data_IF_423749486745
#
_entry.id   IF_423749486745
#
_cell.length_a   1.000
_cell.length_b   1.000
_cell.length_c   1.000
_cell.angle_alpha   90.00
_cell.angle_beta   90.00
_cell.angle_gamma   90.00
#
_symmetry.space_group_name_H-M   'P 1'
#
loop_
_entity.id
_entity.type
_entity.pdbx_description
1 polymer ?
#
# COMPACT_ATOMS: atom_id res chain seq x y z
N UNK A 1 10.34 25.40 -18.42
CA UNK A 1 11.31 24.97 -17.67
C UNK A 1 11.20 24.61 -15.87
N UNK A 2 10.41 25.25 -15.35
CA UNK A 2 10.23 24.54 -13.99
C UNK A 2 9.51 22.63 -13.73
N UNK A 3 8.92 22.54 -14.43
CA UNK A 3 8.16 21.23 -14.72
C UNK A 3 8.36 20.17 -15.12
N UNK A 4 9.68 20.56 -16.07
CA UNK A 4 10.77 19.49 -16.90
C UNK A 4 12.18 19.22 -15.67
N UNK A 5 12.27 20.39 -14.80
CA UNK A 5 13.45 20.22 -13.24
C UNK A 5 12.18 19.50 -12.45
N UNK A 6 11.18 19.20 -12.28
CA UNK A 6 10.38 18.33 -11.07
C UNK A 6 10.41 17.15 -11.42
N UNK A 7 10.07 17.15 -13.11
CA UNK A 7 9.85 15.66 -13.80
C UNK A 7 11.62 14.76 -13.58
N UNK A 8 12.13 15.68 -13.66
CA UNK A 8 13.84 15.08 -13.62
C UNK A 8 14.23 14.76 -12.41
N UNK A 9 14.00 15.05 -11.50
CA UNK A 9 14.12 15.24 -9.69
C UNK A 9 13.02 13.61 -9.55
N UNK A 10 11.51 13.91 -9.91
CA UNK A 10 11.04 12.69 -9.34
C UNK A 10 11.54 11.27 -10.02
N UNK A 11 12.28 11.43 -11.47
CA UNK A 11 12.94 10.12 -12.18
C UNK A 11 14.31 10.01 -11.63
N UNK A 12 15.11 11.20 -11.20
CA UNK A 12 16.24 10.78 -10.44
C UNK A 12 15.87 10.59 -8.72
N UNK A 13 14.67 10.42 -8.57
CA UNK A 13 14.74 10.02 -7.24
C UNK A 13 14.02 8.67 -7.15
N UNK A 14 13.27 8.43 -8.51
CA UNK A 14 12.93 6.60 -8.38
C UNK A 14 13.59 6.01 -9.10
N UNK A 15 15.02 6.16 -9.56
CA UNK A 15 15.94 5.58 -10.20
C UNK A 15 17.05 5.74 -9.43
N UNK A 16 17.56 6.83 -8.26
CA UNK A 16 18.82 7.19 -8.01
C UNK A 16 19.34 6.40 -6.69
N UNK A 17 18.94 4.66 -6.50
CA UNK A 17 18.80 3.65 -5.57
C UNK A 17 19.44 2.47 -5.99
N UNK A 18 20.14 2.49 -7.11
CA UNK A 18 20.69 0.99 -7.03
C UNK A 18 22.12 0.82 -7.10
N UNK A 19 22.18 0.32 -5.77
CA UNK A 19 23.80 0.65 -5.37
C UNK A 19 24.29 -1.20 -6.11
N UNK A 20 24.13 -1.68 -6.87
CA UNK A 20 24.60 -2.87 -7.73
C UNK A 20 25.74 -2.35 -8.15
N UNK A 21 27.10 -2.57 -7.97
CA UNK A 21 28.40 -1.90 -8.95
C UNK A 21 28.39 -3.14 -10.14
N UNK A 22 27.71 -3.15 -11.17
CA UNK A 22 27.49 -3.55 -12.50
C UNK A 22 27.68 -2.26 -12.86
N UNK A 23 28.33 -2.17 -14.22
CA UNK A 23 27.95 -1.22 -15.63
C UNK A 23 26.50 -1.61 -15.99
N UNK A 24 25.49 -0.47 -15.30
CA UNK A 24 24.52 -0.55 -15.16
C UNK A 24 24.48 0.04 -16.93
N UNK A 25 23.80 -0.39 -17.68
CA UNK A 25 23.55 -0.50 -19.46
C UNK A 25 22.84 0.36 -19.69
N UNK A 26 23.00 2.09 -19.63
CA UNK A 26 22.33 3.12 -19.99
C UNK A 26 21.79 3.32 -21.36
N UNK A 27 20.78 2.46 -21.40
CA UNK A 27 19.59 2.38 -22.18
C UNK A 27 18.34 3.41 -22.83
N UNK A 28 18.35 4.72 -21.67
CA UNK A 28 17.81 5.40 -21.06
C UNK A 28 17.54 6.49 -22.54
N UNK A 29 18.59 6.44 -23.68
CA UNK A 29 18.84 7.23 -24.61
C UNK A 29 18.60 6.44 -26.21
N UNK A 30 18.04 5.56 -26.34
CA UNK A 30 18.15 4.54 -26.98
C UNK A 30 16.63 4.29 -27.45
N UNK A 31 16.18 4.27 -28.27
CA UNK A 31 14.89 4.08 -29.39
C UNK A 31 13.91 2.60 -27.84
N UNK A 32 14.74 1.69 -27.75
CA UNK A 32 14.13 0.83 -26.49
C UNK A 32 13.88 1.54 -25.31
N UNK A 33 14.62 1.97 -25.22
CA UNK A 33 14.18 3.21 -23.67
C UNK A 33 12.87 3.78 -24.10
N UNK A 34 12.92 4.74 -24.91
CA UNK A 34 11.81 5.42 -25.34
C UNK A 34 10.54 4.89 -25.39
N UNK A 35 10.50 3.72 -26.33
CA UNK A 35 9.74 2.72 -26.50
C UNK A 35 9.35 1.75 -25.05
N UNK A 36 10.12 1.52 -23.93
CA UNK A 36 9.88 1.20 -22.99
C UNK A 36 9.30 2.15 -21.64
N UNK A 37 9.31 3.33 -22.22
CA UNK A 37 8.80 4.66 -21.31
C UNK A 37 7.52 5.00 -21.76
N UNK A 38 7.29 4.68 -22.83
CA UNK A 38 5.42 5.13 -23.69
C UNK A 38 4.54 4.18 -23.40
N UNK A 39 5.64 2.17 -23.57
CA UNK A 39 5.31 1.65 -22.94
C UNK A 39 4.47 1.97 -21.68
N UNK A 40 5.13 2.33 -20.65
CA UNK A 40 4.78 1.93 -19.05
C UNK A 40 3.62 3.58 -18.82
N UNK A 41 4.34 4.74 -19.73
CA UNK A 41 3.00 5.33 -19.13
C UNK A 41 1.46 5.14 -19.86
N UNK A 42 1.49 4.29 -20.79
CA UNK A 42 0.36 3.63 -21.66
C UNK A 42 -0.29 3.00 -20.55
N UNK A 43 0.45 1.89 -20.01
CA UNK A 43 0.37 0.67 -19.28
C UNK A 43 -0.77 1.92 -17.75
N UNK A 44 0.45 1.99 -17.05
CA UNK A 44 -0.10 3.12 -15.79
C UNK A 44 -1.75 3.41 -16.17
N UNK A 45 -1.64 4.36 -17.29
CA UNK A 45 -3.12 4.87 -17.54
C UNK A 45 -4.39 3.65 -17.54
N UNK A 46 -3.84 2.87 -18.01
CA UNK A 46 -5.09 1.48 -17.80
C UNK A 46 -4.85 1.08 -15.91
N UNK A 47 -3.69 0.86 -15.86
CA UNK A 47 -3.87 0.52 -14.09
C UNK A 47 -4.52 1.78 -13.71
N UNK A 48 -5.02 2.96 -14.23
CA UNK A 48 -5.26 4.03 -13.04
C UNK A 48 -6.68 4.10 -13.31
N UNK A 49 -7.11 3.93 -14.69
CA UNK A 49 -7.92 3.93 -15.36
C UNK A 49 -9.14 2.31 -15.01
N UNK A 50 -8.56 1.45 -14.37
CA UNK A 50 -9.08 0.25 -14.15
C UNK A 50 -10.71 0.15 -13.89
N UNK A 51 -11.60 1.24 -12.76
CA UNK A 51 -12.76 0.87 -12.87
C UNK A 51 -13.58 1.58 -13.79
N UNK A 52 -12.98 2.46 -15.12
CA UNK A 52 -13.82 2.55 -16.43
C UNK A 52 -13.53 1.22 -17.27
N UNK A 53 -12.50 0.51 -17.00
CA UNK A 53 -12.73 -0.79 -18.34
C UNK A 53 -13.22 -1.66 -17.43
N UNK A 54 -13.42 -2.05 -16.27
CA UNK A 54 -13.30 -3.37 -15.34
C UNK A 54 -12.17 -4.26 -15.90
N UNK A 55 -11.19 -3.98 -15.55
CA UNK A 55 -9.75 -4.85 -15.83
C UNK A 55 -8.89 -4.64 -14.15
N UNK A 56 -9.14 -5.55 -14.03
CA UNK A 56 -7.86 -6.15 -12.56
C UNK A 56 -6.78 -5.19 -12.63
N UNK A 57 -6.66 -4.19 -12.18
CA UNK A 57 -4.75 -3.74 -12.36
C UNK A 57 -3.79 -4.73 -12.21
N UNK A 58 -3.97 -5.68 -11.83
CA UNK A 58 -2.77 -6.72 -12.04
C UNK A 58 -2.53 -7.14 -13.11
N UNK A 59 -3.45 -7.45 -13.82
CA UNK A 59 -3.27 -7.90 -15.58
C UNK A 59 -2.78 -6.77 -16.21
N UNK A 60 -2.75 -5.58 -16.39
CA UNK A 60 -1.84 -4.69 -17.30
C UNK A 60 -1.08 -4.62 -16.80
N UNK A 61 -0.63 -4.32 -15.28
CA UNK A 61 0.88 -4.58 -14.86
C UNK A 61 2.03 -5.74 -15.52
N UNK A 62 0.88 -6.44 -15.05
CA UNK A 62 2.28 -7.90 -15.32
C UNK A 62 2.07 -8.09 -17.18
N UNK A 63 1.37 -7.83 -17.97
CA UNK A 63 1.74 -7.69 -19.17
C UNK A 63 2.50 -6.98 -19.57
N UNK A 64 2.29 -5.78 -19.49
CA UNK A 64 3.12 -4.24 -19.83
C UNK A 64 5.09 -4.51 -19.15
N UNK A 65 4.88 -5.07 -17.65
CA UNK A 65 6.11 -5.86 -17.28
C UNK A 65 6.70 -6.51 -18.27
N UNK A 66 6.20 -7.85 -18.45
CA UNK A 66 6.44 -8.69 -19.15
C UNK A 66 6.99 -7.91 -20.24
N UNK A 67 6.67 -7.61 -21.23
CA UNK A 67 6.65 -6.98 -22.42
C UNK A 67 7.62 -6.20 -22.48
N UNK A 68 7.83 -5.42 -21.73
CA UNK A 68 9.38 -4.48 -21.46
C UNK A 68 10.47 -4.98 -21.11
N UNK A 69 10.60 -6.05 -20.31
CA UNK A 69 11.86 -6.98 -20.72
C UNK A 69 12.09 -7.94 -21.85
N UNK A 70 10.47 -8.28 -22.47
CA UNK A 70 10.96 -8.98 -23.77
C UNK A 70 11.62 -8.19 -24.68
N UNK A 71 11.14 -6.86 -24.71
CA UNK A 71 11.34 -5.72 -25.63
C UNK A 71 12.87 -5.94 -25.46
N UNK A 72 13.28 -5.14 -24.08
CA UNK A 72 14.76 -4.89 -23.52
C UNK A 72 15.66 -5.87 -24.08
N UNK A 73 15.31 -7.13 -23.90
CA UNK A 73 15.94 -8.74 -24.01
C UNK A 73 16.17 -8.61 -25.45
N UNK A 74 14.91 -8.35 -26.42
CA UNK A 74 15.63 -8.66 -27.80
C UNK A 74 15.95 -7.18 -28.57
N UNK A 75 16.07 -6.22 -27.82
CA UNK A 75 17.22 -4.90 -28.33
C UNK A 75 18.67 -5.61 -28.00
N UNK A 76 18.76 -6.07 -26.87
CA UNK A 76 20.08 -7.05 -26.38
C UNK A 76 20.69 -7.73 -27.04
N UNK A 77 20.34 -8.84 -27.55
CA UNK A 77 20.15 -9.84 -28.19
C UNK A 77 20.79 -8.98 -29.83
N UNK A 78 20.19 -8.68 -30.61
CA UNK A 78 20.34 -7.95 -31.54
C UNK A 78 21.22 -6.83 -31.82
N UNK A 79 21.96 -6.09 -30.66
CA UNK A 79 22.85 -5.35 -30.58
C UNK A 79 24.49 -6.16 -29.96
N UNK A 80 24.41 -7.41 -29.80
CA UNK A 80 25.58 -8.37 -29.21
C UNK A 80 25.64 -8.08 -28.21
N UNK A 81 25.00 -7.34 -27.07
CA UNK A 81 25.17 -7.25 -25.90
C UNK A 81 25.00 -8.10 -24.70
N UNK A 82 25.90 -7.97 -23.58
CA UNK A 82 25.89 -9.10 -22.32
C UNK A 82 24.16 -9.55 -22.00
N UNK A 83 23.79 -10.57 -22.36
CA UNK A 83 22.09 -10.63 -21.91
C UNK A 83 21.88 -11.25 -20.57
N UNK A 84 23.58 -11.72 -19.95
CA UNK A 84 23.52 -12.40 -18.43
C UNK A 84 23.09 -10.75 -17.42
N UNK A 85 23.05 -9.36 -17.96
CA UNK A 85 22.40 -8.37 -16.86
C UNK A 85 21.42 -8.48 -16.70
N UNK A 86 20.45 -8.53 -18.25
CA UNK A 86 18.56 -8.62 -17.57
C UNK A 86 18.99 -10.06 -17.08
N UNK A 87 19.02 -11.02 -17.07
CA UNK A 87 18.95 -11.84 -16.45
C UNK A 87 18.78 -12.00 -15.15
N UNK A 88 19.95 -11.39 -14.92
CA UNK A 88 20.53 -10.88 -13.10
C UNK A 88 19.53 -10.10 -12.82
N UNK A 89 19.02 -9.61 -13.18
CA UNK A 89 18.28 -7.99 -12.71
C UNK A 89 16.68 -9.14 -12.68
N UNK A 90 16.29 -10.07 -13.69
CA UNK A 90 15.05 -10.59 -13.67
C UNK A 90 14.87 -11.80 -12.12
N UNK A 91 16.44 -11.98 -12.11
CA UNK A 91 16.21 -13.06 -10.94
C UNK A 91 16.61 -12.07 -9.55
N UNK A 92 16.95 -11.07 -9.85
CA UNK A 92 17.09 -9.43 -8.59
C UNK A 92 15.24 -9.87 -7.87
N UNK A 93 14.34 -9.66 -9.64
CA UNK A 93 13.25 -9.18 -8.91
C UNK A 93 12.44 -10.86 -8.55
N UNK A 94 12.72 -11.98 -9.50
CA UNK A 94 11.80 -12.70 -8.43
C UNK A 94 11.90 -13.22 -7.52
N UNK A 95 13.64 -12.83 -7.00
CA UNK A 95 13.74 -13.10 -5.59
C UNK A 95 13.34 -11.96 -4.39
N UNK A 96 12.71 -10.48 -4.85
CA UNK A 96 12.12 -10.06 -4.50
C UNK A 96 10.64 -9.99 -4.12
N UNK A 97 10.03 -10.36 -5.35
CA UNK A 97 8.66 -10.93 -5.43
C UNK A 97 8.63 -11.80 -4.21
N UNK A 98 9.14 -12.98 -4.44
CA UNK A 98 9.23 -13.90 -3.91
C UNK A 98 9.35 -13.68 -1.91
N UNK A 99 10.09 -13.05 -2.23
CA UNK A 99 10.22 -13.11 -0.75
C UNK A 99 9.31 -12.20 0.38
N UNK A 100 8.51 -11.46 -0.53
CA UNK A 100 6.77 -10.44 -0.18
C UNK A 100 6.32 -11.02 -0.47
N UNK A 101 6.17 -12.53 -1.30
CA UNK A 101 4.84 -13.50 -1.38
C UNK A 101 4.84 -14.31 0.02
N UNK A 102 6.13 -15.10 0.25
CA UNK A 102 6.28 -15.57 1.41
C UNK A 102 5.96 -14.92 2.40
N UNK A 103 5.97 -13.79 2.88
CA UNK A 103 5.78 -12.84 4.17
C UNK A 103 4.57 -12.71 4.40
N UNK A 104 3.78 -12.73 3.13
CA UNK A 104 2.21 -11.91 3.22
C UNK A 104 1.82 -13.49 3.33
N UNK A 105 2.21 -14.66 2.60
CA UNK A 105 1.37 -15.98 3.02
C UNK A 105 1.41 -16.48 4.48
N UNK A 106 2.80 -15.86 5.11
CA UNK A 106 2.77 -16.31 6.63
C UNK A 106 2.26 -15.33 7.46
N UNK A 107 2.28 -14.01 7.03
CA UNK A 107 1.39 -12.66 7.91
C UNK A 107 -0.29 -13.08 7.87
N UNK A 108 -0.59 -13.01 6.56
CA UNK A 108 -2.40 -14.21 6.36
C UNK A 108 -2.70 -14.69 6.99
N UNK A 109 -1.53 -16.21 7.49
CA UNK A 109 -2.00 -17.14 7.87
C UNK A 109 -2.07 -16.82 9.12
N UNK A 110 -1.29 -15.80 10.47
CA UNK A 110 -1.52 -15.50 10.99
C UNK A 110 -2.43 -14.33 11.59
N UNK A 111 -3.16 -13.99 10.64
CA UNK A 111 -4.42 -13.29 10.42
C UNK A 111 -5.29 -14.13 11.17
N UNK A 112 -5.17 -14.78 9.56
CA UNK A 112 -6.25 -15.69 9.66
C UNK A 112 -6.78 -16.84 10.93
N UNK A 113 -5.58 -17.08 11.40
CA UNK A 113 -5.84 -17.53 12.79
C UNK A 113 -6.07 -16.57 13.66
N UNK A 114 -6.30 -15.85 14.12
CA UNK A 114 -6.86 -14.68 14.57
C UNK A 114 -8.15 -14.39 14.38
N UNK A 115 -8.55 -14.54 13.15
CA UNK A 115 -10.16 -14.61 12.95
C UNK A 115 -10.85 -15.82 13.44
N UNK A 116 -10.53 -16.71 12.76
CA UNK A 116 -10.68 -18.35 13.65
C UNK A 116 -10.80 -18.15 15.24
N UNK A 117 -10.20 -17.65 15.63
CA UNK A 117 -10.40 -17.53 17.37
C UNK A 117 -11.07 -16.45 17.65
N UNK A 118 -12.00 -15.84 16.91
CA UNK A 118 -13.09 -15.11 17.47
C UNK A 118 -12.50 -13.85 18.14
N UNK A 119 -10.92 -13.47 17.91
CA UNK A 119 -10.47 -12.54 18.22
C UNK A 119 -10.96 -11.22 18.08
N UNK A 120 -11.59 -10.66 16.76
CA UNK A 120 -12.13 -9.95 16.16
C UNK A 120 -13.51 -10.20 16.51
N UNK A 121 -14.21 -10.46 16.95
CA UNK A 121 -16.07 -11.00 17.43
C UNK A 121 -15.53 -10.40 18.87
N UNK A 122 -14.78 -10.15 19.56
CA UNK A 122 -14.20 -10.01 21.07
C UNK A 122 -14.56 -8.67 21.22
N UNK A 123 -13.75 -8.09 20.39
CA UNK A 123 -13.27 -6.77 19.88
C UNK A 123 -14.72 -5.80 19.95
N UNK A 124 -14.90 -6.91 18.56
CA UNK A 124 -16.56 -5.96 18.42
C UNK A 124 -18.47 -6.67 19.51
N UNK A 125 -17.97 -7.36 19.95
CA UNK A 125 -18.94 -7.33 21.58
C UNK A 125 -18.39 -6.43 22.42
N UNK A 126 -16.96 -6.31 22.77
CA UNK A 126 -16.83 -4.85 23.57
C UNK A 126 -17.26 -3.68 23.50
N UNK A 127 -17.03 -3.84 21.78
CA UNK A 127 -17.52 -2.28 21.19
C UNK A 127 -19.09 -1.70 21.73
N UNK A 128 -19.84 -3.28 21.44
CA UNK A 128 -21.17 -2.62 20.78
C UNK A 128 -21.41 -2.68 22.65
N UNK A 129 -21.73 -3.83 23.22
CA UNK A 129 -21.61 -4.31 24.62
C UNK A 129 -21.79 -3.03 25.35
N UNK A 130 -21.26 -1.85 25.34
CA UNK A 130 -21.02 -0.94 26.59
C UNK A 130 -21.39 0.00 26.06
N UNK A 131 -22.59 0.25 25.19
CA UNK A 131 -23.38 1.44 25.23
C UNK A 131 -23.04 2.30 24.68
N UNK A 132 -21.95 2.44 24.12
CA UNK A 132 -20.81 3.64 23.77
C UNK A 132 -21.66 5.24 22.95
N UNK A 133 -21.81 6.47 23.04
CA UNK A 133 -21.91 7.07 22.29
C UNK A 133 -21.52 6.92 20.74
N UNK A 134 -22.05 7.01 19.98
CA UNK A 134 -21.27 7.32 18.14
C UNK A 134 -20.30 8.16 18.13
N UNK A 135 -19.89 9.18 18.45
CA UNK A 135 -18.75 9.89 19.17
C UNK A 135 -17.35 8.82 19.58
N UNK A 136 -17.40 8.39 20.40
CA UNK A 136 -16.93 7.64 21.20
C UNK A 136 -16.91 6.45 20.44
N UNK A 137 -17.55 5.81 20.25
CA UNK A 137 -17.10 4.63 19.18
C UNK A 137 -16.51 5.11 17.62
N UNK A 138 -16.67 6.00 17.41
CA UNK A 138 -15.88 6.65 16.46
C UNK A 138 -14.30 7.03 16.67
N UNK A 139 -13.91 7.13 18.02
CA UNK A 139 -12.49 7.85 18.36
C UNK A 139 -12.07 6.40 18.44
N UNK A 140 -12.62 5.38 19.14
CA UNK A 140 -11.98 4.06 19.37
C UNK A 140 -11.65 3.40 18.36
N UNK A 141 -12.90 3.40 17.48
CA UNK A 141 -12.28 2.53 15.93
C UNK A 141 -11.28 2.78 15.37
N UNK A 142 -11.11 4.28 15.36
CA UNK A 142 -9.75 4.96 14.39
C UNK A 142 -8.57 4.91 15.24
N UNK A 143 -8.78 4.78 16.73
CA UNK A 143 -7.21 4.48 17.59
C UNK A 143 -7.03 3.04 17.35
N UNK A 144 -7.74 2.42 17.01
CA UNK A 144 -7.35 0.61 17.29
C UNK A 144 -7.34 0.38 15.60
N UNK A 145 -7.93 0.79 14.87
CA UNK A 145 -7.19 1.45 13.01
C UNK A 145 -5.69 1.70 13.27
N UNK A 146 -5.43 2.46 14.14
CA UNK A 146 -3.71 2.95 13.93
C UNK A 146 -3.18 2.45 14.83
N UNK A 147 -3.40 1.44 15.68
CA UNK A 147 -2.70 0.50 16.23
C UNK A 147 -2.31 -0.87 16.07
N UNK A 148 -3.48 -1.32 15.14
CA UNK A 148 -3.79 -2.71 15.08
C UNK A 148 -2.93 -2.83 14.02
N UNK A 149 -3.17 -1.70 13.02
CA UNK A 149 -2.59 -1.83 11.25
C UNK A 149 -1.00 -2.28 10.88
N UNK A 150 0.06 -1.67 11.80
CA UNK A 150 1.51 -1.82 11.91
C UNK A 150 1.57 -3.08 11.71
N UNK A 151 0.73 -4.30 12.73
CA UNK A 151 0.24 -5.50 12.79
C UNK A 151 -0.50 -6.48 11.63
N UNK A 152 -1.47 -5.99 11.47
CA UNK A 152 -2.46 -6.75 10.86
C UNK A 152 -2.59 -6.13 9.62
N UNK A 153 -1.57 -5.17 9.23
CA UNK A 153 -1.89 -4.66 7.89
C UNK A 153 -2.79 -3.69 7.35
N UNK A 154 -3.26 -2.69 6.59
CA UNK A 154 -4.02 -1.53 6.40
C UNK A 154 -5.50 -2.26 5.58
N UNK A 155 -5.37 -3.12 5.14
CA UNK A 155 -6.20 -3.49 4.37
C UNK A 155 -7.06 -4.33 5.45
N UNK A 156 -6.60 -5.16 6.10
CA UNK A 156 -7.43 -6.40 6.89
C UNK A 156 -8.04 -5.60 8.19
N UNK A 157 -7.25 -4.52 8.54
CA UNK A 157 -7.53 -3.44 9.71
C UNK A 157 -8.92 -2.67 9.45
N UNK A 158 -8.65 -2.34 8.27
CA UNK A 158 -9.67 -1.46 7.54
C UNK A 158 -11.08 -2.50 7.51
N UNK A 159 -10.82 -3.31 7.00
CA UNK A 159 -11.76 -4.28 6.54
C UNK A 159 -12.86 -4.77 7.55
N UNK A 160 -12.07 -5.65 8.57
CA UNK A 160 -12.21 -5.72 9.82
C UNK A 160 -13.03 -4.68 10.44
N UNK A 161 -12.69 -3.62 10.94
CA UNK A 161 -13.66 -2.72 11.80
C UNK A 161 -14.02 -1.90 11.21
N UNK A 162 -14.26 -1.72 9.55
CA UNK A 162 -15.64 -1.03 9.27
C UNK A 162 -16.20 -2.19 9.03
N UNK A 163 -16.38 -3.55 9.18
CA UNK A 163 -17.56 -4.70 9.41
C UNK A 163 -17.98 -4.54 10.93
N UNK A 164 -17.38 -3.89 11.46
CA UNK A 164 -17.57 -3.66 13.30
C UNK A 164 -18.37 -2.58 13.33
N UNK A 165 -18.22 -1.68 12.46
CA UNK A 165 -19.18 -0.29 12.00
C UNK A 165 -20.33 -0.49 12.00
N UNK A 166 -20.82 -1.27 10.60
CA UNK A 166 -21.83 -1.41 9.78
C UNK A 166 -22.76 -2.33 10.75
N UNK A 167 -22.26 -3.34 12.12
CA UNK A 167 -22.91 -3.99 12.87
C UNK A 167 -23.35 -2.97 14.27
N UNK A 168 -22.79 -1.71 14.58
CA UNK A 168 -23.21 -1.36 15.40
C UNK A 168 -25.04 -0.60 14.90
N UNK A 169 -24.50 -0.29 13.44
CA UNK A 169 -25.96 0.84 12.98
C UNK A 169 -25.63 0.82 11.65
N UNK A 170 -27.02 0.01 10.99
CA UNK A 170 -26.50 0.01 9.38
C UNK A 170 -27.71 1.15 8.60
N UNK A 171 -28.20 2.04 9.46
CA UNK A 171 -29.40 3.32 9.12
C UNK A 171 -29.08 4.92 9.73
N UNK A 172 -27.49 4.89 10.39
CA UNK A 172 -27.13 6.26 10.56
C UNK A 172 -25.85 6.44 9.51
N UNK A 173 -26.46 6.92 8.31
CA UNK A 173 -25.54 7.10 6.99
C UNK A 173 -24.01 8.17 7.37
N UNK A 174 -24.45 9.12 7.90
CA UNK A 174 -23.92 9.61 8.80
C UNK A 174 -22.32 9.34 9.34
N UNK A 175 -22.81 8.52 10.66
CA UNK A 175 -21.49 8.08 11.54
C UNK A 175 -21.23 6.25 10.60
N UNK A 176 -21.45 5.61 9.55
CA UNK A 176 -20.99 4.69 8.68
C UNK A 176 -19.46 5.68 7.88
N UNK A 177 -20.65 6.43 7.23
CA UNK A 177 -19.60 7.41 6.12
C UNK A 177 -18.12 8.13 6.96
N UNK A 178 -18.40 8.67 7.66
CA UNK A 178 -17.45 9.41 8.80
C UNK A 178 -16.79 8.38 9.64
N UNK A 179 -16.91 7.14 9.75
CA UNK A 179 -16.42 6.36 10.64
C UNK A 179 -15.59 5.48 9.84
N UNK A 180 -16.09 4.92 8.40
CA UNK A 180 -15.17 4.14 7.80
C UNK A 180 -14.11 4.82 6.95
N UNK A 181 -14.06 6.33 7.20
CA UNK A 181 -13.14 6.81 6.41
C UNK A 181 -12.22 7.42 7.65
N UNK A 182 -12.41 7.51 8.95
CA UNK A 182 -11.43 7.63 9.86
C UNK A 182 -10.73 6.32 9.85
N UNK A 183 -11.61 4.96 9.94
CA UNK A 183 -10.76 3.87 9.87
C UNK A 183 -10.14 3.87 8.50
N UNK A 184 -9.89 3.99 7.38
CA UNK A 184 -9.68 3.58 6.61
C UNK A 184 -8.25 4.82 6.44
N UNK A 185 -8.70 6.37 6.81
CA UNK A 185 -7.34 7.06 7.11
C UNK A 185 -6.43 6.68 8.28
N UNK A 186 -6.94 6.05 9.73
CA UNK A 186 -6.41 5.84 10.67
C UNK A 186 -5.16 4.32 10.76
N UNK A 187 -6.01 3.58 9.25
CA UNK A 187 -5.57 1.80 9.34
C UNK A 187 -4.29 2.51 8.18
N UNK A 188 -4.47 3.12 7.10
CA UNK A 188 -3.24 3.26 6.62
C UNK A 188 -2.20 4.29 6.87
N UNK A 189 -2.20 5.27 8.04
CA UNK A 189 -1.61 6.02 8.70
C UNK A 189 -0.63 5.71 10.05
N UNK A 190 -1.24 4.28 10.51
CA UNK A 190 -1.19 3.35 11.29
C UNK A 190 -0.07 2.19 10.62
N UNK A 191 -0.74 1.83 9.82
CA UNK A 191 0.66 0.98 8.64
C UNK A 191 1.54 1.99 8.15
N UNK A 192 1.87 3.40 8.08
CA UNK A 192 3.07 3.56 7.75
C UNK A 192 4.24 3.96 8.52
N UNK A 193 4.20 3.79 9.36
CA UNK A 193 5.49 3.68 10.85
C UNK A 193 5.23 2.08 11.04
N UNK A 194 5.41 1.39 10.42
CA UNK A 194 5.56 0.08 10.46
C UNK A 194 6.00 -0.47 9.47
N UNK A 195 7.04 -1.68 9.19
CA UNK A 195 7.38 -1.98 7.97
C UNK A 195 6.09 -3.45 7.55
N UNK A 196 5.10 -3.49 8.66
CA UNK A 196 4.51 -4.64 8.27
C UNK A 196 3.05 -4.39 8.17
N UNK A 197 2.64 -2.97 8.44
CA UNK A 197 1.47 -2.15 8.45
C UNK A 197 0.97 -1.77 6.71
N UNK A 198 1.47 -2.00 6.11
CA UNK A 198 2.03 -1.51 4.25
C UNK A 198 2.71 -2.53 3.58
N UNK A 199 2.18 -3.00 2.43
CA UNK A 199 2.75 -3.52 1.49
C UNK A 199 4.13 -2.44 0.98
N UNK A 200 4.01 -1.37 0.66
CA UNK A 200 4.93 -0.22 0.34
C UNK A 200 5.68 -0.49 1.06
N UNK A 201 5.46 -0.46 2.94
CA UNK A 201 6.72 -0.11 3.84
C UNK A 201 7.53 -1.61 4.11
N UNK A 202 6.98 -2.73 3.48
CA UNK A 202 7.46 -3.86 3.45
C UNK A 202 8.40 -4.04 2.03
N UNK A 203 7.93 -3.45 1.14
CA UNK A 203 9.06 -3.80 -0.15
C UNK A 203 10.14 -2.72 0.56
N UNK A 204 9.95 -1.66 1.06
CA UNK A 204 11.02 -0.49 1.08
C UNK A 204 12.21 -1.17 2.61
N UNK A 205 11.27 -2.25 3.58
CA UNK A 205 12.02 -2.52 4.20
C UNK A 205 13.30 -4.26 3.62
N UNK A 206 12.33 -4.93 2.86
CA UNK A 206 12.49 -6.36 2.18
C UNK A 206 13.82 -5.50 1.46
N UNK A 207 13.83 -4.47 0.27
CA UNK A 207 14.95 -4.05 -0.27
C UNK A 207 15.84 -3.77 0.45
N UNK A 208 16.29 -3.33 1.54
CA UNK A 208 17.20 -2.68 2.78
C UNK A 208 17.56 -1.41 2.31
N UNK A 209 16.29 -0.85 1.88
CA UNK A 209 16.56 0.47 1.83
C UNK A 209 16.21 1.58 3.55
N UNK A 210 15.62 0.83 3.99
CA UNK A 210 15.37 1.46 5.63
C UNK A 210 15.26 0.18 6.38
N UNK A 211 16.30 0.44 7.63
CA UNK A 211 16.34 -0.58 8.67
C UNK A 211 14.87 -0.46 9.55
N UNK A 212 14.56 -1.04 10.30
CA UNK A 212 12.99 -2.03 10.78
C UNK A 212 13.06 -0.26 11.57
N UNK A 213 13.83 -0.17 12.30
CA UNK A 213 14.01 1.33 13.27
C UNK A 213 13.49 2.32 12.63
N UNK A 214 13.99 3.11 11.21
CA UNK A 214 13.47 4.15 10.83
C UNK A 214 12.01 4.39 11.01
N UNK A 215 11.46 3.29 10.59
CA UNK A 215 10.16 3.24 10.37
C UNK A 215 9.32 4.17 11.52
N UNK A 216 10.04 4.04 13.12
CA UNK A 216 9.05 4.21 13.68
C UNK A 216 9.46 6.07 13.56
N UNK A 217 10.28 6.57 13.06
CA UNK A 217 10.46 8.11 12.69
C UNK A 217 9.15 8.75 12.05
N UNK A 218 8.48 7.68 11.63
CA UNK A 218 7.28 8.22 10.79
C UNK A 218 5.74 8.30 11.63
N UNK A 219 6.26 7.54 12.58
CA UNK A 219 5.20 7.50 13.61
C UNK A 219 4.35 9.12 13.97
N UNK A 220 5.23 10.15 13.97
CA UNK A 220 4.50 11.37 14.81
C UNK A 220 4.07 12.13 13.73
N UNK A 221 4.37 12.07 12.07
CA UNK A 221 3.85 12.64 11.08
C UNK A 221 2.51 11.82 10.55
N UNK A 222 2.33 10.34 10.93
CA UNK A 222 1.36 9.49 10.42
C UNK A 222 0.56 10.07 11.81
N UNK A 223 0.59 9.89 13.18
CA UNK A 223 -0.52 10.11 14.21
C UNK A 223 -0.95 11.80 13.56
N UNK A 224 -0.22 12.57 13.59
CA UNK A 224 -1.10 13.96 13.33
C UNK A 224 -1.72 14.13 12.26
N UNK A 225 -1.29 13.56 11.24
CA UNK A 225 -1.99 13.42 9.89
C UNK A 225 -3.42 12.54 10.31
N UNK A 226 -3.32 11.78 10.91
CA UNK A 226 -4.96 10.91 11.40
C UNK A 226 -5.33 11.77 12.20
N UNK A 227 -5.20 12.15 13.03
CA UNK A 227 -5.86 12.94 13.90
C UNK A 227 -6.09 14.39 13.55
N UNK A 228 -5.76 14.84 12.81
CA UNK A 228 -6.17 16.26 11.71
C UNK A 228 -7.49 15.79 10.77
N UNK A 229 -7.86 14.94 10.16
CA UNK A 229 -8.76 14.09 9.57
C UNK A 229 -9.70 14.09 10.50
N UNK A 230 -9.18 13.22 11.32
CA UNK A 230 -10.28 12.80 12.86
C UNK A 230 -11.41 13.65 12.89
N UNK A 231 -10.37 15.00 13.82
CA UNK A 231 -10.89 16.07 14.20
C UNK A 231 -11.75 16.56 13.20
N UNK A 232 -11.79 16.78 12.03
CA UNK A 232 -12.55 17.19 10.97
C UNK A 232 -14.05 16.26 10.59
N UNK A 233 -13.62 15.30 10.52
CA UNK A 233 -14.80 14.23 10.60
C UNK A 233 -15.74 14.00 11.70
N UNK A 234 -14.94 13.86 12.89
CA UNK A 234 -15.66 14.04 14.28
C UNK A 234 -16.93 15.36 14.46
N UNK A 235 -16.85 16.05 13.41
CA UNK A 235 -18.23 17.22 13.63
C UNK A 235 -19.00 16.86 12.90
N UNK A 236 -19.08 15.92 11.96
CA UNK A 236 -20.00 14.94 11.12
C UNK A 236 -20.56 13.93 11.74
N UNK A 237 -20.09 13.39 12.81
CA UNK A 237 -20.72 12.42 13.75
C UNK A 237 -22.16 12.73 14.56
N UNK A 238 -22.88 12.03 14.15
CA UNK A 238 -23.79 12.76 15.37
C UNK A 238 -24.05 12.38 16.54
N UNK A 239 -24.61 12.86 17.75
CA UNK A 239 -24.92 12.73 18.83
C UNK A 239 -25.74 11.55 19.09
N UNK A 240 -25.57 11.24 20.58
CA UNK A 240 -26.24 9.75 20.76
C UNK A 240 -25.60 8.83 20.52
N UNK A 241 -26.49 7.69 21.29
CA UNK A 241 -26.24 6.19 20.94
C UNK A 241 -26.44 4.98 19.98
N UNK A 242 -26.05 4.19 19.46
CA UNK A 242 -26.70 3.50 18.74
C UNK A 242 -27.46 3.17 19.50
N UNK A 243 -29.36 2.47 18.97
CA UNK A 243 -30.18 1.56 19.53
C UNK A 243 -29.61 -0.26 19.95
#
# INVERSE_FOLDING_TARGET
MKIVGLLSLFFALAFGSGDAAGEALNLTTTWVGIASLIIFVVGYFFIATEENFHIDKAKPAIFIGTFMFLLIGFYMLANGLDVHLLQNEVNHLILEISQIVFFLMVAMTYIEALIERDVFNALKYNLVSKGYTYKRLFWLTGVLAFFISPVADNLTTALILSTVLLTIDRNNTNFLVAGAINIVVAANAGGAWSPFGDITTLMAWAAGKAPFIDFFALFPASFIGWLVTAFLLARIVPAGSPH
#
